data_IF_268031390463
#
_entry.id   IF_268031390463
#
_cell.length_a   1.000
_cell.length_b   1.000
_cell.length_c   1.000
_cell.angle_alpha   90.00
_cell.angle_beta   90.00
_cell.angle_gamma   90.00
#
_symmetry.space_group_name_H-M   'P 1'
#
loop_
_entity.id
_entity.type
_entity.pdbx_description
1 polymer ?
#
# COMPACT_ATOMS: atom_id res chain seq x y z
N UNK A 1 4.19 -30.51 -15.78
CA UNK A 1 4.00 -30.31 -17.40
C UNK A 1 4.95 -30.56 -18.19
N UNK A 2 5.08 -30.86 -19.08
CA UNK A 2 6.14 -31.23 -20.09
C UNK A 2 6.05 -29.63 -20.71
N UNK A 3 7.94 -29.07 -20.70
CA UNK A 3 7.80 -27.79 -21.51
C UNK A 3 7.16 -27.58 -22.69
N UNK A 4 6.69 -26.53 -23.14
CA UNK A 4 5.84 -26.15 -24.47
C UNK A 4 7.10 -26.23 -25.33
N UNK A 5 8.22 -26.16 -25.40
CA UNK A 5 9.18 -26.53 -26.21
C UNK A 5 9.43 -28.35 -26.50
N UNK A 6 9.39 -28.58 -25.57
CA UNK A 6 9.67 -29.99 -25.77
C UNK A 6 8.51 -30.75 -26.80
N UNK A 7 7.67 -29.81 -27.28
CA UNK A 7 6.59 -30.63 -28.06
C UNK A 7 6.77 -29.75 -29.73
N UNK A 8 8.08 -29.22 -29.31
CA UNK A 8 8.66 -28.44 -30.64
C UNK A 8 9.62 -29.74 -31.47
N UNK A 9 9.40 -29.51 -32.69
CA UNK A 9 10.62 -30.18 -33.86
C UNK A 9 10.80 -29.21 -35.13
N UNK A 10 12.02 -28.75 -35.29
CA UNK A 10 12.59 -28.60 -35.91
C UNK A 10 13.05 -29.19 -37.56
N UNK A 11 11.98 -28.55 -38.26
CA UNK A 11 12.32 -29.66 -40.22
C UNK A 11 12.92 -28.26 -41.46
N UNK A 12 13.62 -29.20 -41.63
CA UNK A 12 13.96 -28.19 -43.05
C UNK A 12 12.72 -28.71 -44.24
N UNK A 13 12.75 -27.39 -45.14
CA UNK A 13 11.45 -27.60 -46.03
C UNK A 13 11.99 -27.50 -47.31
N UNK A 14 12.22 -28.59 -48.27
CA UNK A 14 12.49 -27.97 -49.59
C UNK A 14 11.78 -27.25 -50.36
N UNK A 15 12.24 -26.18 -51.34
CA UNK A 15 11.92 -25.20 -51.75
C UNK A 15 10.74 -25.96 -52.71
N UNK A 16 10.69 -27.01 -53.10
CA UNK A 16 9.41 -27.49 -54.28
C UNK A 16 8.49 -27.75 -53.18
N UNK A 17 8.55 -28.02 -51.71
CA UNK A 17 7.48 -28.20 -51.16
C UNK A 17 6.10 -27.46 -51.43
N UNK A 18 4.89 -27.73 -51.47
CA UNK A 18 3.65 -27.03 -51.41
C UNK A 18 3.69 -25.90 -50.89
N UNK A 19 3.60 -26.07 -49.13
CA UNK A 19 3.84 -25.04 -48.38
C UNK A 19 5.15 -24.07 -48.25
N UNK A 20 6.46 -23.75 -49.36
CA UNK A 20 7.59 -22.77 -49.38
C UNK A 20 6.25 -21.74 -50.13
N UNK A 21 5.53 -22.13 -51.08
CA UNK A 21 4.95 -20.83 -51.04
C UNK A 21 3.59 -20.27 -50.35
N UNK A 22 3.46 -20.71 -49.14
CA UNK A 22 2.32 -20.76 -48.15
C UNK A 22 3.30 -19.15 -47.56
N UNK A 23 4.67 -19.45 -47.33
CA UNK A 23 5.75 -18.48 -46.72
C UNK A 23 6.41 -17.07 -47.45
N UNK A 24 5.84 -15.87 -47.10
CA UNK A 24 6.61 -15.02 -48.21
C UNK A 24 7.56 -14.91 -47.70
N UNK A 25 9.24 -14.91 -48.45
CA UNK A 25 10.25 -14.69 -47.90
C UNK A 25 10.80 -16.24 -47.62
N UNK A 26 10.47 -17.44 -47.81
CA UNK A 26 10.87 -18.51 -47.46
C UNK A 26 12.32 -18.62 -47.62
N UNK A 27 13.14 -19.31 -46.69
CA UNK A 27 14.40 -19.65 -47.05
C UNK A 27 13.83 -21.21 -46.69
N UNK A 28 14.56 -21.71 -47.73
CA UNK A 28 15.23 -23.58 -47.88
C UNK A 28 15.94 -24.20 -46.84
N UNK A 29 17.11 -23.07 -46.38
CA UNK A 29 18.34 -23.46 -45.30
C UNK A 29 17.69 -23.28 -43.93
N UNK A 30 16.73 -22.14 -43.52
CA UNK A 30 16.12 -22.51 -41.99
C UNK A 30 15.43 -22.90 -41.76
N UNK A 31 15.59 -24.28 -41.00
CA UNK A 31 14.45 -25.26 -40.04
C UNK A 31 13.36 -24.01 -39.59
N UNK A 32 11.99 -24.33 -40.00
CA UNK A 32 10.66 -24.17 -39.20
C UNK A 32 10.45 -24.97 -37.77
N UNK A 33 10.15 -24.30 -37.21
CA UNK A 33 9.60 -24.56 -36.05
C UNK A 33 7.92 -25.20 -36.31
N UNK A 34 7.78 -26.93 -35.98
CA UNK A 34 6.54 -27.27 -35.59
C UNK A 34 6.26 -27.47 -34.82
N UNK A 35 4.70 -27.31 -34.15
CA UNK A 35 4.51 -27.44 -33.08
C UNK A 35 3.64 -29.00 -33.30
N UNK A 36 4.05 -30.30 -32.65
CA UNK A 36 3.33 -31.19 -32.41
C UNK A 36 2.15 -31.63 -31.36
N UNK A 37 1.28 -32.13 -31.64
CA UNK A 37 -0.06 -32.22 -30.10
C UNK A 37 0.89 -32.91 -29.45
N UNK A 38 1.78 -33.57 -28.98
CA UNK A 38 2.32 -33.89 -28.03
C UNK A 38 4.06 -34.25 -28.20
N UNK A 39 4.93 -34.09 -27.02
CA UNK A 39 6.37 -34.38 -27.14
C UNK A 39 6.96 -35.41 -27.69
N UNK A 40 6.03 -36.96 -27.86
CA UNK A 40 5.92 -38.13 -28.19
C UNK A 40 5.46 -38.24 -29.27
N UNK A 41 4.96 -37.06 -29.72
CA UNK A 41 3.59 -37.94 -31.20
C UNK A 41 4.90 -38.37 -32.27
N UNK A 42 4.38 -39.29 -33.13
CA UNK A 42 5.13 -39.33 -34.50
C UNK A 42 4.78 -38.24 -35.37
N UNK A 43 5.90 -37.68 -35.89
CA UNK A 43 5.23 -36.39 -36.93
C UNK A 43 6.13 -37.35 -38.29
N UNK A 44 5.19 -36.79 -39.09
CA UNK A 44 5.10 -37.71 -40.74
C UNK A 44 5.28 -36.31 -41.51
N UNK A 45 6.08 -35.82 -42.25
CA UNK A 45 6.31 -34.69 -43.23
C UNK A 45 4.80 -34.60 -43.63
N UNK A 46 4.62 -35.44 -44.56
CA UNK A 46 3.27 -35.68 -45.44
C UNK A 46 1.82 -34.91 -44.49
N UNK A 47 2.05 -34.74 -43.00
CA UNK A 47 1.04 -34.46 -42.57
C UNK A 47 1.39 -33.03 -41.90
N UNK A 48 2.24 -32.27 -42.66
CA UNK A 48 2.61 -31.10 -42.47
C UNK A 48 1.83 -29.79 -42.89
N UNK A 49 1.11 -28.96 -41.61
CA UNK A 49 0.58 -27.91 -42.32
C UNK A 49 0.69 -26.58 -42.02
N UNK A 50 0.15 -25.86 -42.44
CA UNK A 50 0.80 -24.02 -42.40
C UNK A 50 0.64 -23.92 -40.79
N UNK A 51 -0.47 -24.29 -39.99
CA UNK A 51 -1.00 -23.69 -38.91
C UNK A 51 0.24 -24.52 -37.71
N UNK A 52 0.35 -25.69 -38.43
CA UNK A 52 1.23 -26.35 -37.01
C UNK A 52 2.32 -25.54 -37.05
N UNK A 53 3.38 -25.32 -38.01
CA UNK A 53 4.36 -24.06 -38.52
C UNK A 53 3.67 -22.71 -37.81
N UNK A 54 2.93 -22.01 -38.12
CA UNK A 54 2.82 -20.96 -36.99
C UNK A 54 2.52 -21.17 -35.38
N UNK A 55 2.04 -22.57 -35.40
CA UNK A 55 1.83 -22.73 -33.67
C UNK A 55 3.34 -22.97 -33.48
N UNK A 56 4.18 -23.57 -33.65
CA UNK A 56 5.76 -23.54 -33.56
C UNK A 56 6.49 -22.09 -33.78
N UNK A 57 5.89 -21.29 -34.46
CA UNK A 57 6.38 -19.82 -34.25
C UNK A 57 6.25 -18.91 -33.27
N UNK A 58 5.04 -19.37 -33.06
CA UNK A 58 4.37 -18.52 -31.54
C UNK A 58 4.85 -19.08 -30.42
N UNK A 59 4.72 -20.62 -30.53
CA UNK A 59 5.60 -21.07 -29.19
C UNK A 59 7.21 -20.64 -28.67
N UNK A 60 7.92 -20.34 -29.59
CA UNK A 60 9.40 -20.12 -29.82
C UNK A 60 9.31 -18.43 -29.53
N UNK A 61 8.26 -18.03 -29.77
CA UNK A 61 8.30 -16.42 -29.34
C UNK A 61 8.15 -16.65 -28.02
N UNK A 62 7.26 -16.88 -27.48
CA UNK A 62 6.84 -17.42 -26.16
C UNK A 62 7.85 -17.62 -25.14
N UNK A 63 8.90 -18.83 -25.65
CA UNK A 63 9.28 -19.65 -24.58
C UNK A 63 11.21 -19.73 -25.47
N UNK A 64 11.43 -19.40 -26.50
CA UNK A 64 12.96 -19.18 -26.62
C UNK A 64 13.16 -17.89 -27.64
N UNK A 65 13.20 -16.82 -26.79
CA UNK A 65 13.39 -15.48 -26.68
C UNK A 65 14.88 -14.98 -27.44
N UNK A 66 15.73 -16.06 -27.48
CA UNK A 66 16.82 -16.19 -27.93
C UNK A 66 17.34 -17.12 -28.88
N UNK A 67 16.08 -17.02 -29.49
CA UNK A 67 16.26 -17.98 -30.65
C UNK A 67 17.33 -17.39 -32.08
N UNK A 68 18.28 -18.29 -32.41
CA UNK A 68 18.88 -17.36 -33.42
C UNK A 68 18.32 -17.09 -34.89
N UNK A 69 17.64 -17.85 -35.17
CA UNK A 69 16.25 -17.48 -36.57
C UNK A 69 14.72 -16.56 -35.90
N UNK A 70 15.33 -16.20 -34.24
CA UNK A 70 14.01 -14.92 -34.04
C UNK A 70 13.61 -14.13 -35.00
N UNK A 71 14.08 -13.39 -35.78
CA UNK A 71 13.92 -12.26 -36.79
C UNK A 71 13.41 -12.95 -38.31
N UNK A 72 13.99 -14.11 -38.59
CA UNK A 72 13.56 -14.82 -39.53
C UNK A 72 11.70 -15.05 -39.47
N UNK A 73 11.54 -15.58 -38.31
CA UNK A 73 9.99 -16.14 -37.73
C UNK A 73 9.40 -14.99 -37.44
N UNK A 74 10.10 -13.60 -37.10
CA UNK A 74 9.12 -12.23 -36.98
C UNK A 74 8.54 -11.93 -38.24
N UNK A 75 9.73 -12.22 -39.55
CA UNK A 75 9.58 -11.52 -40.51
C UNK A 75 8.41 -12.35 -41.43
N UNK A 76 8.47 -13.52 -41.27
CA UNK A 76 7.10 -14.70 -41.90
C UNK A 76 6.15 -14.47 -41.01
N UNK A 77 6.04 -14.72 -39.84
CA UNK A 77 4.74 -14.37 -39.29
C UNK A 77 3.75 -13.26 -39.53
N UNK A 78 4.64 -11.43 -39.77
CA UNK A 78 4.37 -10.40 -39.78
C UNK A 78 3.95 -10.72 -41.35
N UNK A 79 4.43 -11.32 -42.52
CA UNK A 79 4.07 -11.45 -43.89
C UNK A 79 3.01 -11.94 -44.26
N UNK A 80 3.01 -13.54 -43.26
CA UNK A 80 1.82 -14.48 -43.29
C UNK A 80 0.30 -14.25 -42.98
N UNK A 81 0.33 -13.41 -41.88
CA UNK A 81 -0.80 -12.85 -40.45
C UNK A 81 -0.51 -11.37 -39.78
N UNK A 82 -0.91 -10.16 -41.03
CA UNK A 82 -0.32 -8.67 -40.72
C UNK A 82 -1.59 -8.38 -39.23
N UNK A 83 -2.79 -9.28 -39.18
CA UNK A 83 -3.13 -8.53 -38.23
C UNK A 83 -3.10 -9.59 -36.64
N UNK A 84 -2.04 -10.45 -36.68
CA UNK A 84 -2.38 -11.28 -35.74
C UNK A 84 -2.10 -10.49 -34.20
N UNK A 85 -1.44 -9.27 -34.58
CA UNK A 85 -1.01 -8.56 -33.04
C UNK A 85 -2.40 -8.50 -32.29
N UNK A 86 -3.43 -7.96 -32.98
CA UNK A 86 -4.90 -7.05 -32.73
C UNK A 86 -5.74 -8.61 -32.15
N UNK A 87 -5.62 -9.68 -33.15
CA UNK A 87 -6.65 -10.78 -33.04
C UNK A 87 -6.28 -11.48 -31.94
N UNK A 88 -4.87 -11.93 -31.49
CA UNK A 88 -3.60 -12.55 -30.55
C UNK A 88 -4.34 -11.49 -29.23
N UNK A 89 -3.80 -10.45 -28.97
CA UNK A 89 -4.39 -9.12 -27.90
C UNK A 89 -5.77 -9.39 -27.35
N UNK A 90 -6.88 -9.34 -28.48
CA UNK A 90 -8.50 -10.03 -28.27
C UNK A 90 -8.57 -11.34 -27.55
N UNK A 91 -7.86 -12.21 -28.08
CA UNK A 91 -8.35 -13.76 -27.62
C UNK A 91 -7.38 -13.44 -25.80
N UNK A 92 -6.14 -13.13 -26.03
CA UNK A 92 -6.08 -13.14 -24.36
C UNK A 92 -6.54 -12.35 -23.53
N UNK A 93 -7.10 -10.99 -23.96
CA UNK A 93 -8.37 -10.71 -22.79
C UNK A 93 -9.03 -11.44 -23.23
N UNK A 94 -10.34 -12.04 -23.62
CA UNK A 94 -10.90 -12.70 -23.72
C UNK A 94 -10.48 -14.05 -22.49
N UNK A 95 -9.61 -14.57 -22.70
CA UNK A 95 -8.99 -15.67 -21.79
C UNK A 95 -8.82 -15.48 -20.04
N UNK A 96 -8.50 -14.35 -19.97
CA UNK A 96 -8.47 -13.50 -18.73
C UNK A 96 -9.62 -13.16 -18.51
N UNK A 97 -10.94 -12.63 -19.08
CA UNK A 97 -12.23 -13.11 -18.47
C UNK A 97 -12.76 -14.36 -18.23
N UNK A 98 -12.50 -15.21 -18.68
CA UNK A 98 -12.80 -16.65 -18.49
C UNK A 98 -11.81 -17.12 -17.60
N UNK A 99 -10.57 -16.65 -16.65
CA UNK A 99 -10.15 -17.17 -15.76
C UNK A 99 -8.94 -18.09 -16.13
N UNK A 100 -9.01 -17.89 -17.49
CA UNK A 100 -8.23 -18.78 -18.19
C UNK A 100 -6.41 -18.02 -18.32
N UNK A 101 -5.28 -17.45 -17.31
CA UNK A 101 -4.46 -17.03 -17.32
C UNK A 101 -2.73 -17.15 -17.82
N UNK A 102 -3.22 -18.82 -17.88
CA UNK A 102 -1.73 -19.02 -18.21
C UNK A 102 -1.85 -19.19 -19.48
N UNK A 103 -2.76 -19.86 -20.27
CA UNK A 103 -3.11 -19.01 -22.12
C UNK A 103 -2.99 -17.60 -22.13
N UNK A 104 -3.36 -17.05 -21.43
CA UNK A 104 -3.36 -15.22 -21.83
C UNK A 104 -1.93 -15.22 -21.73
N UNK A 105 -1.37 -15.70 -20.94
CA UNK A 105 0.04 -15.37 -20.37
C UNK A 105 0.48 -15.77 -21.81
N UNK A 106 0.64 -17.07 -21.87
CA UNK A 106 1.76 -17.06 -23.17
C UNK A 106 1.17 -16.60 -24.45
N UNK A 107 0.02 -16.06 -24.68
CA UNK A 107 -0.51 -15.11 -25.74
C UNK A 107 0.14 -13.98 -25.64
N UNK A 108 0.55 -13.70 -24.48
CA UNK A 108 1.17 -12.23 -24.46
C UNK A 108 2.80 -11.82 -24.15
N UNK A 109 3.20 -13.22 -24.22
CA UNK A 109 4.48 -13.83 -23.84
C UNK A 109 5.06 -14.00 -25.73
N UNK A 110 4.04 -14.86 -26.79
CA UNK A 110 4.11 -14.21 -27.90
C UNK A 110 3.78 -13.59 -28.85
N UNK A 111 3.38 -12.46 -28.58
CA UNK A 111 3.13 -11.32 -28.61
C UNK A 111 4.46 -10.53 -28.49
N UNK A 112 4.80 -10.38 -27.45
CA UNK A 112 6.25 -9.92 -26.54
C UNK A 112 7.46 -10.33 -27.94
N UNK A 113 7.58 -11.78 -27.51
CA UNK A 113 8.69 -12.00 -28.78
C UNK A 113 8.01 -11.92 -30.26
N UNK A 114 7.01 -11.94 -30.72
CA UNK A 114 6.70 -11.39 -32.48
C UNK A 114 7.65 -9.51 -32.17
N UNK A 115 7.34 -8.75 -31.11
CA UNK A 115 7.25 -7.37 -31.27
C UNK A 115 7.72 -7.09 -29.85
N UNK A 116 9.13 -6.84 -29.57
CA UNK A 116 9.76 -6.77 -28.27
C UNK A 116 9.82 -5.36 -27.84
N UNK A 117 9.23 -3.93 -29.22
CA UNK A 117 9.24 -3.53 -28.15
C UNK A 117 7.74 -2.69 -28.77
N UNK A 118 6.60 -3.16 -28.39
CA UNK A 118 5.33 -2.50 -28.48
C UNK A 118 5.10 -2.58 -26.54
N UNK A 119 5.60 -1.88 -25.80
CA UNK A 119 5.19 -1.78 -24.56
C UNK A 119 3.65 -1.82 -24.33
N UNK A 120 2.59 -1.92 -25.03
CA UNK A 120 1.43 -1.89 -24.95
C UNK A 120 1.49 -3.18 -24.76
N UNK A 121 1.96 -4.36 -25.19
CA UNK A 121 1.72 -5.81 -24.99
C UNK A 121 2.73 -5.95 -23.66
N UNK A 122 3.62 -5.02 -22.91
CA UNK A 122 4.49 -4.98 -21.63
C UNK A 122 3.42 -4.72 -20.68
N UNK A 123 2.28 -3.39 -21.17
CA UNK A 123 1.00 -3.31 -19.90
C UNK A 123 0.00 -4.48 -19.49
N UNK A 124 -0.16 -5.55 -21.06
CA UNK A 124 -0.96 -5.95 -20.24
C UNK A 124 -0.78 -7.26 -19.65
N UNK A 125 0.57 -7.74 -19.56
CA UNK A 125 1.63 -8.66 -19.03
C UNK A 125 1.38 -8.02 -17.67
N UNK A 126 1.63 -6.48 -17.21
CA UNK A 126 1.36 -5.90 -16.12
C UNK A 126 0.17 -6.27 -15.43
N UNK A 127 -0.98 -6.07 -16.27
CA UNK A 127 -2.54 -6.32 -16.02
C UNK A 127 -3.07 -7.48 -15.57
N UNK A 128 -2.12 -8.61 -16.23
CA UNK A 128 -2.22 -10.30 -16.31
C UNK A 128 -1.73 -10.40 -14.93
N UNK A 129 -0.62 -9.55 -14.68
CA UNK A 129 -0.02 -10.26 -13.38
C UNK A 129 -0.92 -9.66 -11.92
N UNK A 130 -0.94 -8.63 -12.46
CA UNK A 130 -1.72 -7.89 -11.09
C UNK A 130 -3.20 -8.68 -11.09
N UNK A 131 -4.16 -8.67 -11.94
CA UNK A 131 -5.07 -9.71 -11.65
C UNK A 131 -5.01 -11.25 -11.21
N UNK A 132 -3.74 -11.65 -11.64
CA UNK A 132 -3.57 -12.93 -10.98
C UNK A 132 -3.24 -12.95 -9.29
N UNK A 133 -2.52 -12.10 -9.38
CA UNK A 133 -1.77 -11.49 -7.46
C UNK A 133 -3.63 -11.51 -7.10
N UNK A 134 -4.64 -10.94 -7.42
CA UNK A 134 -5.94 -10.77 -6.93
C UNK A 134 -6.14 -11.87 -6.66
N UNK A 135 -6.27 -13.07 -7.42
CA UNK A 135 -6.92 -13.97 -7.67
C UNK A 135 -6.84 -15.10 -7.02
N UNK A 136 -4.81 -15.30 -6.77
CA UNK A 136 -4.29 -15.88 -5.40
C UNK A 136 -4.65 -15.31 -4.10
N UNK A 137 -4.84 -14.17 -3.70
CA UNK A 137 -5.55 -13.55 -2.58
C UNK A 137 -6.40 -13.89 -2.21
N UNK A 138 -7.33 -13.74 -3.74
CA UNK A 138 -9.05 -14.64 -3.00
C UNK A 138 -9.05 -15.56 -3.05
N UNK A 139 -7.75 -16.82 -3.08
CA UNK A 139 -7.81 -18.06 -2.82
C UNK A 139 -7.14 -18.56 -1.55
N UNK A 140 -6.62 -17.40 -0.75
CA UNK A 140 -5.91 -17.68 0.62
C UNK A 140 -4.50 -18.41 0.46
N UNK A 141 -3.90 -17.78 -0.95
CA UNK A 141 -2.04 -17.96 -1.36
C UNK A 141 -1.60 -16.79 -1.42
N UNK A 142 -1.43 -16.42 -0.40
CA UNK A 142 -0.66 -15.08 -0.32
C UNK A 142 1.17 -14.96 -0.73
N UNK A 143 1.38 -16.14 -0.38
CA UNK A 143 2.98 -16.02 -1.34
C UNK A 143 2.94 -16.15 -2.43
N UNK A 144 2.07 -16.53 -3.46
CA UNK A 144 2.03 -16.95 -5.18
C UNK A 144 1.95 -15.58 -5.24
N UNK A 145 0.54 -14.65 -4.86
CA UNK A 145 -0.03 -13.61 -4.76
C UNK A 145 1.46 -12.66 -5.10
N UNK A 146 2.12 -12.78 -3.73
CA UNK A 146 4.03 -11.87 -3.75
C UNK A 146 4.20 -11.86 -5.12
N UNK A 147 4.30 -13.55 -5.58
CA UNK A 147 5.53 -13.32 -6.43
C UNK A 147 4.88 -12.78 -8.27
N UNK A 148 3.30 -12.89 -7.93
CA UNK A 148 2.56 -12.16 -9.26
C UNK A 148 2.82 -10.79 -8.63
N UNK A 149 2.72 -9.91 -7.94
CA UNK A 149 2.93 -8.55 -7.72
C UNK A 149 4.19 -8.24 -8.01
N UNK A 150 5.45 -8.98 -8.08
CA UNK A 150 7.07 -8.74 -7.84
C UNK A 150 7.12 -8.80 -9.77
N UNK A 151 5.92 -9.96 -10.30
CA UNK A 151 6.16 -9.50 -11.68
C UNK A 151 5.47 -8.11 -12.07
N UNK A 152 4.50 -7.85 -11.55
CA UNK A 152 3.29 -6.85 -12.22
C UNK A 152 4.27 -5.68 -11.60
N UNK A 153 5.04 -5.72 -11.07
CA UNK A 153 5.95 -4.29 -10.32
C UNK A 153 7.09 -4.25 -11.68
N UNK A 154 7.80 -5.24 -12.01
CA UNK A 154 8.62 -4.99 -13.22
C UNK A 154 8.10 -4.88 -14.48
N UNK A 155 7.08 -5.36 -14.91
CA UNK A 155 6.23 -4.97 -16.32
C UNK A 155 6.03 -3.16 -15.90
N UNK A 156 5.47 -2.96 -14.95
CA UNK A 156 4.88 -1.66 -14.80
C UNK A 156 5.80 -0.65 -14.62
N UNK A 157 7.18 -0.90 -14.47
CA UNK A 157 8.22 -0.03 -14.38
C UNK A 157 8.95 0.09 -15.54
N UNK A 158 9.09 -1.66 -16.50
CA UNK A 158 9.33 -0.98 -17.81
C UNK A 158 8.51 -0.35 -18.77
N UNK A 159 7.29 -0.15 -18.62
CA UNK A 159 6.22 0.44 -19.20
C UNK A 159 6.36 1.92 -18.99
N UNK A 160 6.73 1.99 -17.91
CA UNK A 160 6.61 3.57 -17.73
C UNK A 160 8.17 4.34 -18.10
N UNK A 161 9.04 3.54 -18.46
CA UNK A 161 9.97 4.20 -18.99
C UNK A 161 9.92 4.06 -20.72
N UNK A 162 8.83 3.96 -20.98
CA UNK A 162 8.74 4.40 -22.70
C UNK A 162 9.05 6.13 -23.12
N UNK A 163 9.47 6.27 -24.41
CA UNK A 163 9.25 6.60 -24.69
C UNK A 163 8.27 7.01 -26.34
N UNK A 164 7.32 7.45 -26.59
CA UNK A 164 6.64 8.24 -26.18
C UNK A 164 6.19 7.80 -24.44
N UNK A 165 6.03 8.24 -23.44
CA UNK A 165 5.53 8.24 -22.11
C UNK A 165 3.96 7.36 -22.43
N UNK A 166 3.36 6.47 -22.30
CA UNK A 166 2.23 5.98 -22.51
C UNK A 166 1.27 5.79 -21.21
N UNK A 167 0.39 7.22 -20.53
CA UNK A 167 -0.76 7.54 -20.04
C UNK A 167 -1.19 6.14 -19.20
N UNK A 168 -1.60 5.49 -20.15
CA UNK A 168 -2.65 4.19 -19.17
C UNK A 168 -1.46 3.46 -18.25
N UNK A 169 -0.20 3.51 -18.62
CA UNK A 169 0.93 2.66 -17.87
C UNK A 169 0.71 3.29 -16.41
N UNK A 170 0.85 4.47 -16.23
CA UNK A 170 1.26 4.99 -15.08
C UNK A 170 -0.36 5.53 -14.52
N UNK A 171 -1.47 5.52 -14.89
CA UNK A 171 -2.34 5.02 -13.88
C UNK A 171 -3.08 4.11 -13.49
N UNK A 172 -2.89 3.06 -14.48
CA UNK A 172 -2.44 1.68 -13.73
C UNK A 172 -1.74 1.14 -12.71
N UNK A 173 -0.59 1.75 -13.12
CA UNK A 173 0.73 1.48 -12.03
C UNK A 173 0.14 2.13 -10.73
N UNK A 174 -0.80 3.55 -10.85
CA UNK A 174 -0.98 4.42 -9.80
C UNK A 174 -2.03 3.35 -9.17
N UNK A 175 -2.75 3.27 -9.31
CA UNK A 175 -3.84 1.50 -8.59
C UNK A 175 -2.73 0.49 -7.75
N UNK A 176 -2.41 0.16 -8.84
CA UNK A 176 -1.61 -1.02 -8.25
C UNK A 176 -0.47 -0.87 -7.62
N UNK A 177 -0.07 0.32 -6.85
CA UNK A 177 0.89 0.81 -5.75
C UNK A 177 -0.17 0.92 -4.82
N UNK A 178 -1.35 1.75 -5.22
CA UNK A 178 -2.42 1.88 -3.91
C UNK A 178 -2.91 0.39 -3.26
N UNK A 179 -2.72 -0.75 -4.05
CA UNK A 179 -3.34 -2.32 -3.57
C UNK A 179 -1.90 -2.28 -2.80
N UNK A 180 -0.74 -2.04 -2.74
CA UNK A 180 0.25 -2.49 -2.38
C UNK A 180 0.36 -1.11 -0.72
N UNK A 181 -0.01 -0.68 -0.81
CA UNK A 181 -0.17 0.75 -0.16
C UNK A 181 0.91 1.27 0.23
N UNK A 182 1.12 1.92 -0.60
CA UNK A 182 2.56 2.51 -1.37
C UNK A 182 1.81 3.93 -1.86
N UNK A 183 1.12 4.62 -0.82
CA UNK A 183 0.39 6.07 -0.95
C UNK A 183 1.66 7.15 -1.88
N UNK A 184 2.73 7.27 -1.22
CA UNK A 184 3.33 8.11 -1.65
C UNK A 184 3.61 7.54 -3.35
N UNK A 185 4.07 6.53 -3.77
CA UNK A 185 4.54 6.04 -4.74
C UNK A 185 3.24 6.28 -5.79
N UNK A 186 1.90 5.86 -5.42
CA UNK A 186 0.76 6.52 -6.10
C UNK A 186 0.27 7.38 -6.77
N UNK A 187 0.46 8.84 -5.06
CA UNK A 187 0.49 10.23 -5.71
C UNK A 187 1.36 10.29 -6.39
N UNK A 188 2.95 9.74 -6.67
CA UNK A 188 3.86 10.21 -7.34
C UNK A 188 3.59 10.05 -9.09
N UNK A 189 3.01 8.51 -9.25
CA UNK A 189 3.00 8.35 -10.60
C UNK A 189 1.77 8.47 -11.38
N UNK A 190 0.64 8.76 -10.72
CA UNK A 190 -0.66 9.76 -10.71
C UNK A 190 -0.34 10.44 -10.92
N UNK A 191 0.60 12.04 -10.11
CA UNK A 191 0.33 13.27 -10.95
C UNK A 191 1.38 13.21 -12.22
N UNK A 192 1.85 12.28 -12.22
CA UNK A 192 2.58 12.25 -13.78
C UNK A 192 1.70 12.21 -14.84
N UNK A 193 0.75 10.83 -14.54
CA UNK A 193 -0.62 10.75 -15.35
C UNK A 193 -1.20 12.15 -15.69
N UNK A 194 -1.35 12.65 -14.55
CA UNK A 194 -2.35 13.71 -15.08
C UNK A 194 -1.67 14.77 -15.58
N UNK A 195 0.00 15.12 -15.26
CA UNK A 195 0.61 15.63 -16.77
C UNK A 195 0.28 15.52 -17.98
N UNK A 196 0.83 14.40 -18.46
CA UNK A 196 0.74 13.32 -19.86
C UNK A 196 -0.24 13.14 -20.34
N UNK A 197 -1.59 12.96 -19.72
CA UNK A 197 -2.25 12.42 -20.76
C UNK A 197 -3.39 13.71 -21.51
N UNK A 198 -2.99 13.95 -22.39
CA UNK A 198 -3.51 14.86 -23.39
C UNK A 198 -5.31 14.47 -23.97
N UNK A 199 -5.26 13.23 -23.86
CA UNK A 199 -6.92 13.20 -24.21
C UNK A 199 -8.30 13.73 -23.52
N UNK A 200 -9.07 14.10 -24.46
CA UNK A 200 -10.53 14.65 -24.05
C UNK A 200 -11.61 13.44 -24.09
N UNK A 201 -10.89 12.57 -24.46
CA UNK A 201 -12.16 11.51 -24.55
C UNK A 201 -12.45 11.08 -23.30
N UNK A 202 -14.18 10.97 -23.11
CA UNK A 202 -14.84 10.31 -22.31
C UNK A 202 -14.62 9.30 -20.97
N UNK A 203 -13.57 8.33 -21.60
CA UNK A 203 -12.51 7.67 -20.98
C UNK A 203 -11.58 8.32 -19.79
N UNK A 204 -10.60 9.26 -20.67
CA UNK A 204 -9.30 9.86 -19.92
C UNK A 204 -9.89 10.91 -19.17
N UNK A 205 -10.97 11.59 -19.62
CA UNK A 205 -11.36 12.46 -18.22
C UNK A 205 -12.02 12.15 -16.98
N UNK A 206 -12.76 10.98 -17.12
CA UNK A 206 -13.08 10.11 -16.11
C UNK A 206 -11.81 9.68 -15.47
N UNK A 207 -10.96 8.94 -15.76
CA UNK A 207 -9.57 8.52 -15.38
C UNK A 207 -9.10 9.80 -14.83
N UNK A 208 -8.87 10.92 -15.61
CA UNK A 208 -8.34 12.40 -15.17
C UNK A 208 -8.79 12.78 -13.64
N UNK A 209 -10.38 12.78 -13.04
CA UNK A 209 -11.20 13.06 -12.34
C UNK A 209 -10.70 12.01 -11.29
N UNK A 210 -11.20 11.21 -11.74
CA UNK A 210 -10.35 9.64 -10.07
C UNK A 210 -9.31 9.73 -10.11
N UNK A 211 -7.88 10.13 -10.83
CA UNK A 211 -6.56 10.61 -10.44
C UNK A 211 -6.58 11.40 -9.68
N UNK A 212 -7.44 12.70 -9.70
CA UNK A 212 -7.09 13.84 -8.98
C UNK A 212 -7.75 13.36 -7.83
N UNK A 213 -9.04 12.94 -7.64
CA UNK A 213 -9.97 12.61 -6.12
C UNK A 213 -8.25 11.95 -5.32
N UNK A 214 -7.85 10.91 -5.95
CA UNK A 214 -6.96 9.96 -4.87
C UNK A 214 -5.46 10.85 -5.00
N UNK A 215 -5.46 11.87 -5.74
CA UNK A 215 -4.30 12.60 -5.55
C UNK A 215 -4.64 13.55 -4.34
N UNK A 216 -5.20 14.18 -4.54
CA UNK A 216 -6.30 14.97 -3.25
C UNK A 216 -6.12 14.49 -2.13
N UNK A 217 -7.07 13.01 -1.98
CA UNK A 217 -7.12 12.57 -0.64
C UNK A 217 -5.69 12.09 -0.19
N UNK A 218 -4.55 11.62 -0.56
CA UNK A 218 -3.31 10.92 -0.46
C UNK A 218 -2.46 12.45 0.24
N UNK A 219 -2.42 13.26 -0.18
CA UNK A 219 -2.23 14.47 -0.17
C UNK A 219 -3.10 15.57 0.90
N UNK A 220 -3.99 15.32 1.14
CA UNK A 220 -4.78 15.49 2.37
C UNK A 220 -4.33 15.24 3.81
N UNK A 221 -4.27 13.55 3.49
CA UNK A 221 -3.65 12.77 4.75
C UNK A 221 -2.32 13.17 5.45
N UNK A 222 -1.34 13.29 4.10
CA UNK A 222 -0.04 13.54 4.43
C UNK A 222 -0.13 14.79 5.07
N UNK A 223 -0.45 15.92 4.69
CA UNK A 223 -0.66 16.93 5.30
C UNK A 223 -1.44 17.07 7.23
N UNK A 224 -2.45 15.90 7.08
CA UNK A 224 -2.82 15.57 8.65
C UNK A 224 -2.03 15.34 9.60
N UNK A 225 -1.34 14.01 9.00
CA UNK A 225 -0.48 13.56 9.45
C UNK A 225 0.78 14.37 9.91
N UNK A 226 1.28 15.56 9.19
CA UNK A 226 2.44 16.59 9.59
C UNK A 226 2.00 17.13 10.04
N UNK A 227 0.50 17.76 10.21
CA UNK A 227 -0.36 18.79 11.23
C UNK A 227 0.31 18.40 12.48
N UNK A 228 -0.67 16.74 12.71
CA UNK A 228 -0.42 16.27 13.52
C UNK A 228 1.02 16.15 14.78
N UNK A 229 1.62 15.45 14.02
CA UNK A 229 3.25 15.30 14.50
C UNK A 229 4.02 16.80 14.70
N UNK A 230 3.77 17.70 13.90
CA UNK A 230 3.86 18.58 14.47
C UNK A 230 3.92 19.42 15.86
N UNK A 231 2.18 19.39 15.81
CA UNK A 231 1.64 19.72 17.00
C UNK A 231 2.62 18.67 18.59
N UNK A 232 2.70 17.85 18.52
CA UNK A 232 3.36 17.25 19.18
C UNK A 232 5.05 17.09 19.76
N UNK A 233 5.51 17.68 18.37
CA UNK A 233 6.64 18.14 18.41
C UNK A 233 6.58 19.39 19.44
N UNK A 234 6.15 20.32 18.87
CA UNK A 234 5.61 21.43 19.64
C UNK A 234 5.62 21.58 20.87
N UNK A 235 4.78 20.84 21.29
CA UNK A 235 4.76 20.72 22.79
C UNK A 235 5.36 20.18 23.09
N UNK A 236 5.93 19.06 23.03
CA UNK A 236 7.45 18.93 23.83
C UNK A 236 8.87 19.39 24.29
N UNK A 237 8.97 20.43 22.99
CA UNK A 237 9.72 21.77 22.83
C UNK A 237 9.41 22.58 23.66
N UNK A 238 8.28 22.99 24.24
CA UNK A 238 7.63 24.06 24.53
C UNK A 238 7.40 25.32 24.42
N UNK A 239 6.96 25.07 23.09
CA UNK A 239 6.36 26.36 21.59
C UNK A 239 4.49 25.72 22.17
N UNK A 240 3.75 25.61 22.46
CA UNK A 240 2.40 25.61 22.96
C UNK A 240 1.72 26.48 21.95
N UNK A 241 1.98 27.41 21.57
CA UNK A 241 0.91 28.67 20.77
C UNK A 241 1.45 27.81 19.31
N UNK A 242 2.68 27.62 18.66
CA UNK A 242 2.80 26.80 17.31
C UNK A 242 1.88 25.67 17.93
N UNK A 243 1.97 25.18 18.78
CA UNK A 243 1.23 23.57 18.71
C UNK A 243 0.04 24.09 18.78
N UNK A 244 -0.55 24.50 19.42
CA UNK A 244 -2.11 25.35 18.99
C UNK A 244 -2.90 25.96 17.51
N UNK A 245 -1.73 26.11 16.91
CA UNK A 245 -1.73 26.90 15.72
C UNK A 245 -1.95 25.28 14.71
N UNK A 246 -1.51 24.36 14.38
CA UNK A 246 -0.97 23.17 14.29
C UNK A 246 -2.24 22.21 14.14
N UNK A 247 -2.96 21.83 15.45
CA UNK A 247 -4.00 21.30 16.30
C UNK A 247 -5.29 21.84 15.57
N UNK A 248 -5.16 23.18 15.61
CA UNK A 248 -6.89 24.05 15.15
C UNK A 248 -6.99 23.54 13.83
N UNK A 249 -5.45 23.29 12.78
CA UNK A 249 -5.51 23.29 11.25
C UNK A 249 -5.75 22.08 11.42
N UNK A 250 -5.25 20.92 12.11
CA UNK A 250 -5.95 19.71 12.35
C UNK A 250 -7.70 20.00 12.29
N UNK A 251 -8.11 20.07 13.23
CA UNK A 251 -9.19 20.39 13.60
C UNK A 251 -10.07 20.56 13.08
N UNK A 252 -10.14 21.88 11.84
CA UNK A 252 -10.82 21.83 10.73
C UNK A 252 -11.56 20.64 10.28
N UNK A 253 -10.67 19.71 9.75
CA UNK A 253 -10.66 18.84 8.82
C UNK A 253 -11.20 17.72 9.89
N UNK A 254 -11.18 17.59 11.10
CA UNK A 254 -11.21 16.07 11.99
C UNK A 254 -11.85 16.81 13.02
N UNK A 255 -12.58 17.37 13.20
CA UNK A 255 -13.28 17.56 14.94
C UNK A 255 -13.88 16.79 16.11
N UNK A 256 -13.77 15.57 15.47
CA UNK A 256 -14.17 14.30 15.93
C UNK A 256 -12.86 13.05 16.33
N UNK A 257 -11.68 13.87 16.27
CA UNK A 257 -10.75 12.62 16.73
C UNK A 257 -10.65 12.97 17.92
N UNK A 258 -10.70 12.12 18.65
CA UNK A 258 -9.93 12.19 20.48
C UNK A 258 -8.53 12.74 20.82
N UNK A 259 -7.67 12.41 19.99
CA UNK A 259 -6.25 12.36 20.39
C UNK A 259 -5.54 13.48 19.68
N UNK A 260 -6.18 14.55 18.66
CA UNK A 260 -6.32 15.64 18.67
C UNK A 260 -6.90 16.73 19.99
N UNK A 261 -7.76 16.40 20.68
CA UNK A 261 -8.57 16.92 21.84
C UNK A 261 -7.61 16.61 22.57
N UNK A 262 -6.90 15.33 23.11
CA UNK A 262 -5.71 15.36 23.41
C UNK A 262 -4.83 16.39 23.95
N UNK A 263 -3.84 16.41 22.63
CA UNK A 263 -2.57 17.42 22.21
C UNK A 263 -3.18 18.68 22.18
N UNK A 264 -4.51 19.45 22.04
CA UNK A 264 -5.04 20.18 22.68
C UNK A 264 -5.03 20.73 24.18
N UNK A 265 -5.81 19.58 24.65
CA UNK A 265 -5.74 19.72 26.05
C UNK A 265 -4.20 19.93 26.84
N UNK A 266 -3.09 18.95 26.69
CA UNK A 266 -2.18 19.10 26.59
C UNK A 266 -1.43 20.18 26.50
N UNK A 267 -1.49 21.09 25.74
CA UNK A 267 -1.26 22.53 25.21
C UNK A 267 -1.27 23.43 26.26
N UNK A 268 -3.15 23.48 26.32
CA UNK A 268 -3.68 24.53 27.19
C UNK A 268 -3.57 24.22 28.62
N UNK A 269 -3.05 22.99 28.78
CA UNK A 269 -2.39 22.89 30.04
C UNK A 269 -1.41 23.49 30.61
N UNK A 270 -0.10 23.28 29.34
CA UNK A 270 1.28 23.68 29.86
C UNK A 270 1.37 25.27 29.76
N UNK A 271 -0.13 25.93 29.20
CA UNK A 271 -0.37 27.76 29.34
C UNK A 271 -0.65 27.61 30.59
N UNK A 272 -1.33 26.79 31.50
CA UNK A 272 -1.89 26.89 32.56
C UNK A 272 -3.27 27.56 32.42
N UNK A 273 -3.81 27.25 31.20
CA UNK A 273 -5.25 27.35 30.82
C UNK A 273 -6.16 26.35 30.92
N UNK A 274 -6.29 26.14 32.48
CA UNK A 274 -6.88 24.73 33.32
C UNK A 274 -8.21 24.53 33.24
N UNK A 275 -9.39 25.43 32.96
CA UNK A 275 -10.54 25.05 32.27
C UNK A 275 -10.73 25.29 31.12
N UNK A 276 -9.68 25.48 29.78
CA UNK A 276 -10.14 25.19 28.70
C UNK A 276 -9.23 23.40 28.18
N UNK A 277 -8.38 23.33 29.17
CA UNK A 277 -7.53 22.05 28.83
C UNK A 277 -8.45 20.94 30.05
N UNK A 278 -9.41 21.38 30.32
CA UNK A 278 -10.31 20.35 31.11
C UNK A 278 -11.40 20.26 30.25
N UNK A 279 -11.87 20.88 29.43
CA UNK A 279 -12.56 20.66 28.36
C UNK A 279 -12.45 20.36 26.99
N UNK A 280 -11.22 20.57 26.83
CA UNK A 280 -10.75 19.73 26.16
C UNK A 280 -10.12 17.83 26.08
N UNK A 281 -9.68 18.12 27.38
CA UNK A 281 -9.72 16.57 28.12
C UNK A 281 -11.17 15.69 28.17
N UNK A 282 -11.77 16.67 28.39
CA UNK A 282 -13.57 15.98 28.75
C UNK A 282 -13.87 15.49 27.34
N UNK A 283 -14.04 16.55 26.12
CA UNK A 283 -14.08 16.32 25.11
C UNK A 283 -13.59 14.92 24.21
N UNK A 284 -12.16 14.62 24.65
CA UNK A 284 -11.50 13.50 24.30
C UNK A 284 -12.27 12.59 24.97
N UNK A 285 -11.89 12.57 25.95
CA UNK A 285 -12.95 11.46 26.88
C UNK A 285 -14.43 10.77 26.14
N UNK A 286 -15.14 11.90 25.51
CA UNK A 286 -16.67 11.24 25.36
C UNK A 286 -16.44 11.02 23.86
N UNK A 287 -15.28 11.57 22.69
CA UNK A 287 -14.97 10.80 21.34
C UNK A 287 -14.59 9.78 21.78
N UNK A 288 -14.09 9.21 22.74
CA UNK A 288 -13.28 7.71 22.73
C UNK A 288 -14.28 7.04 22.99
N UNK A 289 -15.40 7.14 23.36
CA UNK A 289 -16.51 6.42 23.69
C UNK A 289 -17.17 5.79 22.58
N UNK A 290 -16.80 5.81 21.63
CA UNK A 290 -16.98 5.62 20.20
C UNK A 290 -16.73 4.44 20.01
N UNK A 291 -17.26 3.35 19.50
CA UNK A 291 -16.85 1.93 19.36
C UNK A 291 -15.76 1.97 18.33
N UNK A 292 -14.24 1.31 18.64
CA UNK A 292 -13.16 1.48 17.77
C UNK A 292 -12.06 2.18 17.75
N UNK A 293 -13.00 3.59 19.19
CA UNK A 293 -12.06 4.87 19.07
C UNK A 293 -10.68 4.96 18.68
N UNK A 294 -9.81 3.90 19.59
CA UNK A 294 -8.78 3.64 19.81
C UNK A 294 -8.49 4.39 21.39
N UNK A 295 -8.89 5.04 22.14
CA UNK A 295 -8.73 5.78 23.14
C UNK A 295 -8.26 4.95 24.18
N UNK A 296 -8.27 3.15 23.82
CA UNK A 296 -8.04 2.23 25.27
C UNK A 296 -6.36 2.52 25.35
N UNK A 297 -5.63 3.05 24.40
CA UNK A 297 -4.09 3.33 24.41
C UNK A 297 -3.79 4.63 25.21
N UNK A 298 -4.43 5.28 24.81
CA UNK A 298 -4.48 7.05 25.73
C UNK A 298 -5.77 7.06 26.74
N UNK A 299 -6.03 6.04 27.50
CA UNK A 299 -7.39 6.58 28.33
C UNK A 299 -6.30 6.93 29.93
N UNK A 300 -5.70 6.30 30.29
CA UNK A 300 -4.59 6.36 31.14
C UNK A 300 -4.01 7.80 31.25
N UNK A 301 -3.92 8.43 30.45
CA UNK A 301 -2.81 9.58 29.72
C UNK A 301 -3.71 10.81 30.19
N UNK A 302 -4.84 10.43 29.48
CA UNK A 302 -6.05 11.66 29.15
C UNK A 302 -6.66 12.22 30.74
N UNK A 303 -6.84 10.66 31.53
CA UNK A 303 -7.26 10.93 32.93
C UNK A 303 -6.32 11.22 33.98
N UNK A 304 -4.88 11.31 33.34
CA UNK A 304 -3.75 11.63 34.23
C UNK A 304 -3.83 13.27 33.79
N UNK A 305 -3.96 13.77 32.28
CA UNK A 305 -3.82 14.89 32.60
C UNK A 305 -5.08 15.79 33.23
N UNK A 306 -5.98 15.41 33.00
CA UNK A 306 -7.13 15.77 33.30
C UNK A 306 -7.03 16.20 35.03
N UNK A 307 -6.69 15.14 35.76
CA UNK A 307 -6.96 15.09 36.92
C UNK A 307 -5.53 16.19 37.53
N UNK A 308 -4.25 16.87 36.59
CA UNK A 308 -3.79 17.97 37.33
C UNK A 308 -4.63 18.85 36.76
N UNK A 309 -5.22 19.15 36.21
CA UNK A 309 -6.37 20.49 35.94
C UNK A 309 -7.23 20.03 36.75
N UNK A 310 -7.90 19.31 37.09
CA UNK A 310 -8.43 19.69 38.50
C UNK A 310 -8.10 19.65 39.77
N UNK A 311 -7.03 18.98 39.75
CA UNK A 311 -6.76 19.62 41.16
C UNK A 311 -6.02 20.86 41.14
N UNK A 312 -5.72 21.66 39.65
CA UNK A 312 -5.19 22.94 39.86
C UNK A 312 -6.71 24.28 40.08
N UNK A 313 -6.98 23.35 39.72
CA UNK A 313 -8.69 24.39 39.78
C UNK A 313 -9.45 24.18 41.38
N UNK A 314 -8.63 23.11 41.97
CA UNK A 314 -9.26 22.93 43.57
C UNK A 314 -10.20 21.88 43.58
N UNK A 315 -10.26 20.94 42.20
CA UNK A 315 -11.88 19.95 41.94
C UNK A 315 -11.05 18.71 42.75
N UNK A 316 -10.83 18.56 43.89
CA UNK A 316 -9.78 17.41 44.30
C UNK A 316 -10.49 16.05 44.31
N UNK A 317 -12.03 16.01 44.58
CA UNK A 317 -12.60 14.77 44.54
C UNK A 317 -12.78 14.50 43.26
N UNK A 318 -12.84 15.32 42.14
CA UNK A 318 -13.27 14.93 40.81
C UNK A 318 -11.93 14.39 40.02
N UNK A 319 -10.71 14.95 40.64
CA UNK A 319 -9.66 14.77 40.12
C UNK A 319 -9.11 13.37 40.54
N UNK A 320 -9.23 12.62 41.98
CA UNK A 320 -8.86 11.96 42.63
C UNK A 320 -10.10 10.58 42.21
N UNK A 321 -11.13 10.56 41.37
CA UNK A 321 -12.23 9.59 41.19
C UNK A 321 -11.53 9.22 39.58
N UNK A 322 -11.02 10.40 38.75
CA UNK A 322 -10.59 10.25 37.34
C UNK A 322 -8.88 9.39 37.75
N UNK A 323 -8.20 9.68 38.45
CA UNK A 323 -6.85 8.73 38.87
C UNK A 323 -6.83 7.30 39.10
N UNK A 324 -8.28 7.17 40.47
CA UNK A 324 -8.93 5.66 40.71
C UNK A 324 -9.42 5.17 39.35
N UNK A 325 -9.64 6.04 38.25
CA UNK A 325 -10.43 4.91 37.20
C UNK A 325 -9.29 4.56 35.96
N UNK A 326 -8.33 5.52 35.76
CA UNK A 326 -7.08 4.87 35.37
C UNK A 326 -6.11 3.94 36.02
N UNK A 327 -6.39 3.92 37.38
CA UNK A 327 -5.56 3.09 37.81
C UNK A 327 -5.99 1.73 38.18
N UNK A 328 -7.40 1.36 37.32
CA UNK A 328 -8.27 -0.03 37.68
C UNK A 328 -7.67 -0.51 35.88
N UNK A 329 -7.50 0.47 35.23
CA UNK A 329 -6.67 0.20 34.13
C UNK A 329 -5.55 -0.47 34.02
N UNK A 330 -4.52 0.07 34.69
CA UNK A 330 -2.92 0.14 34.70
C UNK A 330 -2.56 0.68 36.10
N UNK A 331 -2.60 -0.56 36.86
CA UNK A 331 -2.30 -0.75 38.17
C UNK A 331 -1.00 -0.28 38.78
N UNK A 332 -0.44 -0.46 38.13
CA UNK A 332 1.82 -0.42 38.69
C UNK A 332 1.75 1.09 37.64
N UNK A 333 1.10 1.80 37.49
CA UNK A 333 1.54 3.40 36.88
C UNK A 333 1.80 4.08 37.71
N UNK A 334 3.26 4.44 38.21
CA UNK A 334 3.94 5.37 39.52
C UNK A 334 3.21 6.68 39.19
N UNK A 335 2.99 7.96 38.04
CA UNK A 335 2.68 8.33 37.45
C UNK A 335 0.94 9.24 38.31
N UNK A 336 0.76 7.72 38.20
CA UNK A 336 -0.91 7.92 38.76
C UNK A 336 -1.05 7.96 40.11
N UNK A 337 -0.46 7.22 40.43
CA UNK A 337 0.10 6.70 41.76
C UNK A 337 0.46 8.00 42.50
N UNK A 338 1.63 8.79 42.23
CA UNK A 338 1.91 9.84 42.59
C UNK A 338 1.12 11.33 42.89
N UNK A 339 0.65 10.80 41.73
CA UNK A 339 -0.88 11.94 41.57
C UNK A 339 -1.84 12.04 42.50
N UNK A 340 -2.20 10.62 42.86
CA UNK A 340 -3.37 10.18 44.04
C UNK A 340 -2.56 11.09 45.11
N UNK A 341 -1.03 10.57 45.33
CA UNK A 341 -0.35 11.31 46.83
C UNK A 341 -0.59 12.86 46.76
N UNK A 342 -0.20 13.55 45.57
CA UNK A 342 -0.72 14.74 45.42
C UNK A 342 -1.70 15.60 45.70
N UNK A 343 -2.89 14.48 45.31
CA UNK A 343 -4.42 14.69 45.62
C UNK A 343 -4.68 14.85 47.30
N UNK A 344 -4.42 13.77 47.77
CA UNK A 344 -4.49 13.54 49.10
C UNK A 344 -3.24 14.91 49.99
N UNK A 345 -2.24 14.80 49.83
CA UNK A 345 -1.21 16.06 50.19
C UNK A 345 -2.38 17.60 50.25
N UNK A 346 -3.00 17.51 48.95
CA UNK A 346 -3.45 18.99 48.65
C UNK A 346 -5.31 19.18 49.73
N UNK A 347 -5.58 17.62 49.63
CA UNK A 347 -6.64 17.36 51.04
C UNK A 347 -6.68 17.86 52.23
N UNK A 348 -5.26 17.94 52.26
CA UNK A 348 -4.83 17.48 54.04
C UNK A 348 -4.36 15.98 54.30
N UNK A 349 -4.39 15.38 53.68
CA UNK A 349 -4.47 13.64 54.42
C UNK A 349 -3.28 13.74 54.09
N UNK A 350 -2.03 13.57 54.88
CA UNK A 350 -0.69 13.39 54.97
C UNK A 350 -0.58 11.85 55.23
N UNK A 351 -1.14 11.21 55.63
CA UNK A 351 -0.91 9.40 55.90
C UNK A 351 -1.54 9.06 54.82
N UNK A 352 -2.04 9.24 54.28
CA UNK A 352 -3.30 8.56 52.73
C UNK A 352 -1.73 9.22 51.71
N UNK A 353 -1.13 10.42 51.89
CA UNK A 353 -0.62 10.62 50.91
C UNK A 353 0.74 10.30 51.35
N UNK A 354 1.30 9.80 52.48
CA UNK A 354 2.52 8.76 52.72
C UNK A 354 2.93 7.35 52.00
N UNK A 355 1.36 6.83 51.99
CA UNK A 355 1.32 5.23 51.50
C UNK A 355 1.13 5.73 50.05
N UNK A 356 0.59 6.37 49.60
CA UNK A 356 0.78 6.20 47.59
C UNK A 356 2.21 6.65 47.60
N UNK A 357 2.93 7.87 48.38
CA UNK A 357 4.17 7.67 48.14
C UNK A 357 5.50 6.60 48.17
N UNK A 358 4.48 6.20 49.23
CA UNK A 358 5.57 4.64 49.65
C UNK A 358 5.50 3.59 48.24
N UNK A 359 4.48 3.36 47.98
CA UNK A 359 3.87 2.44 47.14
C UNK A 359 4.71 2.93 45.46
N UNK A 360 4.83 3.85 45.46
CA UNK A 360 5.46 4.44 44.31
C UNK A 360 6.96 3.74 44.70
N UNK A 361 7.44 3.94 45.28
CA UNK A 361 9.12 3.56 45.79
C UNK A 361 9.03 2.15 45.92
N UNK A 362 8.24 1.70 46.43
CA UNK A 362 8.08 -0.11 46.13
C UNK A 362 8.23 -0.93 44.59
N UNK A 363 7.99 0.26 43.64
CA UNK A 363 7.80 -0.11 41.91
C UNK A 363 9.09 0.21 41.84
N UNK A 364 9.46 1.67 41.68
CA UNK A 364 10.36 2.45 41.17
C UNK A 364 11.26 3.17 42.32
N UNK A 365 12.12 2.52 43.05
CA UNK A 365 12.74 2.76 44.51
C UNK A 365 13.86 3.73 44.54
N UNK A 366 13.68 4.85 42.60
CA UNK A 366 14.36 5.56 42.42
C UNK A 366 13.32 7.21 42.34
N UNK A 367 12.42 6.52 41.98
CA UNK A 367 11.28 7.86 41.80
C UNK A 367 11.83 9.06 43.05
N UNK A 368 12.56 10.17 42.42
CA UNK A 368 12.82 11.11 42.63
C UNK A 368 11.67 12.15 43.52
N UNK A 369 10.33 11.80 42.49
CA UNK A 369 9.12 12.60 43.36
C UNK A 369 8.93 11.83 44.83
N UNK A 370 8.29 10.63 44.70
CA UNK A 370 8.20 10.20 45.87
C UNK A 370 9.01 10.39 46.87
N UNK A 371 10.50 10.14 46.97
CA UNK A 371 11.69 10.18 47.82
C UNK A 371 11.45 11.84 48.25
N UNK A 372 11.57 12.89 47.17
CA UNK A 372 10.84 14.27 47.87
C UNK A 372 9.89 14.45 48.52
N UNK A 373 8.83 14.26 48.72
CA UNK A 373 7.64 14.44 48.79
C UNK A 373 7.47 13.40 50.30
N UNK A 374 7.69 12.29 50.60
CA UNK A 374 7.95 11.66 52.28
C UNK A 374 8.73 12.69 52.16
N UNK A 375 9.91 13.31 52.39
CA UNK A 375 10.95 13.89 53.18
C UNK A 375 10.34 15.33 53.29
N UNK A 376 9.14 15.42 52.56
CA UNK A 376 8.74 16.66 52.74
C UNK A 376 7.57 16.75 54.18
N UNK A 377 6.95 15.42 54.01
CA UNK A 377 5.98 15.36 54.68
C UNK A 377 6.70 14.83 56.33
N UNK A 378 7.21 13.80 56.55
CA UNK A 378 8.67 13.84 57.49
C UNK A 378 8.93 14.79 57.95
N UNK A 379 9.64 16.02 56.84
CA UNK A 379 9.85 17.43 58.18
C UNK A 379 8.71 18.27 58.54
N UNK A 380 7.99 18.14 57.91
CA UNK A 380 6.89 18.88 59.00
C UNK A 380 6.14 18.02 59.57
N UNK A 381 6.55 16.81 60.13
CA UNK A 381 5.93 16.37 61.66
C UNK A 381 6.43 16.67 62.64
#
# INVERSE_FOLDING_TARGET
MAHPLDSLVFITIPAEHHLSSAFPGFDPSIPLPVQLAAPDAEFKVTELTREMVLAGILTVFAWDSENAQIEYYRSIMKAVHPGIREEMTEAAILKIRNGDFDLAEEIFRSLRGLDPEDKMTVLNLALLMDERADNMRQAGLDEEAEAFDASAFEFYRDTMTSEPPIPTAFFNAGFFYLKQRNYRKAREVLETYLKIESSEDDTAKHRKEKAKEIVDNISSRDLDDDLFKSAYDFITMGDEERALEQIRLFMEHHPKVWNAWFLLGWALRRLERWEDARAAFMQALELGKVPNSGIESGYTDICNELSICLMELGELAESRRWLVSALEEDSENTKIISNLGMVALRAGNKTEAEGFFRTVLEIDPKDRLALEMLAQIEGEA
#
